data_IF_340910693131
#
_entry.id   IF_340910693131
#
_cell.length_a   1.000
_cell.length_b   1.000
_cell.length_c   1.000
_cell.angle_alpha   90.00
_cell.angle_beta   90.00
_cell.angle_gamma   90.00
#
_symmetry.space_group_name_H-M   'P 1'
#
loop_
_entity.id
_entity.type
_entity.pdbx_description
1 polymer ?
#
# COMPACT_ATOMS: atom_id res chain seq x y z
N UNK A 1 -7.94 -1.58 -17.94
CA UNK A 1 -6.88 -0.79 -18.10
C UNK A 1 -6.58 -0.29 -19.70
N UNK A 2 -6.82 0.44 -20.52
CA UNK A 2 -7.14 0.28 -21.91
C UNK A 2 -5.33 0.63 -22.45
N UNK A 3 -5.47 0.38 -23.59
CA UNK A 3 -4.04 0.87 -24.25
C UNK A 3 -4.18 2.56 -24.76
N UNK A 4 -4.94 2.97 -24.60
CA UNK A 4 -5.22 4.58 -24.74
C UNK A 4 -4.95 5.16 -23.76
N UNK A 5 -4.48 4.46 -22.16
CA UNK A 5 -4.45 5.31 -21.02
C UNK A 5 -5.66 5.69 -20.20
N UNK A 6 -7.12 5.41 -20.93
CA UNK A 6 -8.02 5.22 -20.24
C UNK A 6 -8.01 4.32 -19.18
N UNK A 7 -8.64 4.79 -18.07
CA UNK A 7 -9.17 3.44 -16.82
C UNK A 7 -10.27 3.90 -16.60
N UNK A 8 -11.36 3.05 -16.72
CA UNK A 8 -12.74 2.41 -16.52
C UNK A 8 -12.84 1.64 -15.31
N UNK A 9 -13.74 2.28 -14.19
CA UNK A 9 -14.09 1.75 -13.25
C UNK A 9 -14.65 0.03 -13.41
N UNK A 10 -14.06 -0.79 -12.83
CA UNK A 10 -14.82 -2.14 -12.71
C UNK A 10 -14.06 -2.91 -11.75
N UNK A 11 -15.13 -4.04 -11.36
CA UNK A 11 -13.98 -5.01 -10.60
C UNK A 11 -13.95 -6.62 -11.29
N UNK A 12 -12.98 -7.30 -10.59
CA UNK A 12 -12.81 -9.00 -10.92
C UNK A 12 -13.94 -9.74 -9.75
N UNK A 13 -14.66 -10.53 -10.79
CA UNK A 13 -15.60 -11.49 -9.84
C UNK A 13 -14.87 -12.65 -10.16
N UNK A 14 -15.11 -13.89 -9.36
CA UNK A 14 -15.90 -15.13 -9.58
C UNK A 14 -16.78 -15.81 -8.94
N UNK A 15 -17.81 -16.34 -9.19
CA UNK A 15 -17.82 -16.56 -10.82
C UNK A 15 -17.70 -14.99 -11.55
N UNK A 16 -17.86 -15.09 -13.15
CA UNK A 16 -17.81 -13.96 -13.54
C UNK A 16 -19.59 -13.08 -13.67
N UNK A 17 -20.56 -13.87 -13.53
CA UNK A 17 -21.98 -13.50 -13.54
C UNK A 17 -22.31 -12.64 -12.12
N UNK A 18 -21.25 -12.40 -10.98
CA UNK A 18 -21.28 -11.88 -10.02
C UNK A 18 -21.05 -10.00 -10.31
N UNK A 19 -20.30 -10.54 -11.03
CA UNK A 19 -20.15 -9.21 -11.87
C UNK A 19 -21.19 -7.69 -12.08
N UNK A 20 -22.00 -8.19 -12.99
CA UNK A 20 -23.39 -7.93 -13.41
C UNK A 20 -24.16 -7.88 -12.33
N UNK A 21 -24.46 -8.82 -11.37
CA UNK A 21 -25.37 -8.69 -10.47
C UNK A 21 -24.58 -7.67 -9.14
N UNK A 22 -23.97 -7.85 -8.92
CA UNK A 22 -23.04 -6.33 -7.96
C UNK A 22 -23.25 -5.26 -9.02
N UNK A 23 -23.03 -4.89 -10.19
CA UNK A 23 -23.10 -3.68 -11.00
C UNK A 23 -24.70 -3.33 -10.85
N UNK A 24 -25.38 -4.28 -11.40
CA UNK A 24 -26.98 -3.79 -11.00
C UNK A 24 -27.34 -3.23 -9.45
N UNK A 25 -27.39 -3.97 -8.91
CA UNK A 25 -27.38 -3.55 -7.66
C UNK A 25 -26.67 -2.51 -7.33
N UNK A 26 -25.17 -2.17 -7.22
CA UNK A 26 -25.21 -0.62 -6.37
C UNK A 26 -24.53 0.06 -7.07
N UNK A 27 -24.32 -0.31 -8.85
CA UNK A 27 -23.62 0.28 -9.89
C UNK A 27 -22.18 0.03 -9.79
N UNK A 28 -21.21 0.67 -10.85
CA UNK A 28 -19.95 -0.04 -11.08
C UNK A 28 -18.87 0.89 -9.63
N UNK A 29 -17.98 -0.40 -9.59
CA UNK A 29 -16.91 -0.43 -8.75
C UNK A 29 -16.74 1.25 -8.32
N UNK A 30 -16.22 2.01 -7.89
CA UNK A 30 -15.90 3.30 -7.75
C UNK A 30 -14.30 3.66 -7.46
N UNK A 31 -13.82 2.72 -8.66
CA UNK A 31 -12.59 2.95 -8.68
C UNK A 31 -11.71 4.35 -8.40
N UNK A 32 -12.27 5.59 -9.01
CA UNK A 32 -11.59 6.54 -8.57
C UNK A 32 -11.55 7.25 -7.27
N UNK A 33 -12.54 6.44 -6.31
CA UNK A 33 -12.69 6.77 -4.73
C UNK A 33 -11.85 5.51 -3.93
N UNK A 34 -11.64 4.36 -5.11
CA UNK A 34 -10.66 3.30 -4.24
C UNK A 34 -9.13 3.76 -4.37
N UNK A 35 -8.72 4.59 -5.53
CA UNK A 35 -7.06 4.56 -5.40
C UNK A 35 -6.79 6.27 -6.15
N UNK A 36 -5.85 7.25 -5.70
CA UNK A 36 -5.38 8.39 -5.72
C UNK A 36 -5.97 9.28 -5.01
N UNK A 37 -6.03 10.74 -5.68
CA UNK A 37 -6.49 12.26 -5.22
C UNK A 37 -7.85 12.24 -4.44
N UNK A 38 -8.66 11.45 -4.89
CA UNK A 38 -10.31 11.33 -4.83
C UNK A 38 -10.43 9.99 -3.60
N UNK A 39 -9.61 9.02 -3.89
CA UNK A 39 -9.83 8.10 -2.40
C UNK A 39 -10.38 8.25 -1.22
N UNK A 40 -11.60 7.92 -0.83
CA UNK A 40 -12.32 8.59 0.25
C UNK A 40 -13.42 6.84 0.72
N UNK A 41 -14.37 7.18 1.80
CA UNK A 41 -15.02 6.43 2.15
C UNK A 41 -16.01 5.59 1.06
N UNK A 42 -16.35 5.91 0.00
CA UNK A 42 -17.04 5.86 -1.02
C UNK A 42 -17.11 4.35 -1.71
N UNK A 43 -15.42 3.76 -1.66
CA UNK A 43 -14.51 2.70 -2.37
C UNK A 43 -15.62 1.35 -1.13
N UNK A 44 -15.49 1.68 0.21
CA UNK A 44 -15.41 1.17 1.58
C UNK A 44 -16.92 0.84 1.53
N UNK A 45 -17.66 1.70 1.46
CA UNK A 45 -19.32 1.53 1.29
C UNK A 45 -19.51 0.77 0.19
N UNK A 46 -19.27 0.78 -1.03
CA UNK A 46 -20.08 -0.47 -2.16
C UNK A 46 -19.04 -1.32 -1.93
N UNK A 47 -17.87 -1.63 -1.30
CA UNK A 47 -17.58 -3.02 -0.50
C UNK A 47 -17.98 -3.62 0.52
N UNK A 48 -18.78 -2.95 1.90
CA UNK A 48 -19.75 -3.12 2.96
C UNK A 48 -20.90 -4.29 1.66
N UNK A 49 -21.29 -2.89 1.16
CA UNK A 49 -22.93 -3.60 0.75
C UNK A 49 -22.86 -4.81 -0.39
N UNK A 50 -21.71 -4.67 -1.13
CA UNK A 50 -21.29 -6.18 -2.27
C UNK A 50 -20.89 -7.32 -0.75
N UNK A 51 -20.27 -7.28 0.21
CA UNK A 51 -20.11 -8.34 1.01
C UNK A 51 -21.55 -8.54 1.78
N UNK A 52 -22.17 -7.53 2.46
CA UNK A 52 -23.42 -8.07 3.15
C UNK A 52 -24.61 -8.41 1.88
N UNK A 53 -24.51 -8.07 0.39
CA UNK A 53 -25.27 -9.06 -0.36
C UNK A 53 -24.83 -10.35 -0.36
N UNK A 54 -23.38 -10.82 -0.40
CA UNK A 54 -23.06 -12.24 -0.73
C UNK A 54 -23.21 -12.98 0.45
N UNK A 55 -23.05 -12.33 1.76
CA UNK A 55 -22.99 -12.82 2.90
C UNK A 55 -24.82 -13.29 2.63
N UNK A 56 -26.07 -12.46 2.49
CA UNK A 56 -27.39 -13.12 2.45
C UNK A 56 -27.42 -14.00 1.53
N UNK A 57 -27.39 -13.57 -0.25
CA UNK A 57 -27.60 -14.75 -1.28
C UNK A 57 -27.16 -15.76 -0.90
N UNK A 58 -25.82 -16.08 -0.53
CA UNK A 58 -24.58 -17.61 -1.01
C UNK A 58 -24.62 -17.90 0.52
N UNK A 59 -24.45 -16.99 1.89
CA UNK A 59 -24.07 -17.90 2.82
C UNK A 59 -22.76 -18.75 3.42
N UNK A 60 -21.76 -17.52 2.96
CA UNK A 60 -20.49 -18.45 3.07
C UNK A 60 -19.93 -19.10 4.29
N UNK A 61 -19.55 -19.75 4.47
CA UNK A 61 -18.81 -20.49 5.77
C UNK A 61 -17.64 -19.49 6.45
N UNK A 62 -17.06 -19.11 5.44
CA UNK A 62 -15.94 -17.67 5.44
C UNK A 62 -16.39 -16.60 4.41
N UNK A 63 -16.13 -15.21 5.42
CA UNK A 63 -16.46 -13.81 4.70
C UNK A 63 -15.11 -13.53 4.51
N UNK A 64 -14.07 -12.88 3.82
CA UNK A 64 -13.22 -11.90 4.02
C UNK A 64 -13.11 -10.65 2.90
N UNK A 65 -13.40 -9.57 3.83
CA UNK A 65 -14.15 -8.50 3.55
C UNK A 65 -12.82 -7.26 3.53
N UNK A 66 -12.53 -6.49 2.80
CA UNK A 66 -10.99 -5.69 2.66
C UNK A 66 -11.56 -4.69 2.37
N UNK A 67 -11.17 -3.60 3.48
CA UNK A 67 -11.75 -1.77 3.96
C UNK A 67 -10.72 -1.09 3.60
N UNK A 68 -9.80 -0.58 2.52
CA UNK A 68 -9.51 0.49 2.21
C UNK A 68 -8.80 1.98 3.27
N UNK A 69 -10.28 2.63 3.87
CA UNK A 69 -10.34 3.53 3.95
C UNK A 69 -9.30 4.15 4.94
N UNK A 70 -8.80 3.81 5.90
CA UNK A 70 -7.86 3.93 6.76
C UNK A 70 -6.44 4.08 6.03
N UNK A 71 -5.79 3.73 5.41
CA UNK A 71 -5.10 3.43 4.61
C UNK A 71 -4.44 4.84 4.04
N UNK A 72 -5.53 5.50 3.09
CA UNK A 72 -5.60 7.26 2.97
C UNK A 72 -5.32 8.17 3.56
N UNK A 73 -6.27 8.52 4.83
CA UNK A 73 -5.63 9.59 5.39
C UNK A 73 -4.92 9.65 6.76
N UNK A 74 -4.37 8.23 7.09
CA UNK A 74 -3.17 8.01 7.94
C UNK A 74 -1.87 8.54 7.14
N UNK A 75 -1.95 8.08 5.64
CA UNK A 75 -0.98 8.88 4.87
C UNK A 75 -1.07 10.02 4.24
N UNK A 76 -2.44 10.94 4.20
CA UNK A 76 -2.42 12.00 3.58
C UNK A 76 -1.72 13.29 4.56
N UNK A 77 -2.18 12.77 6.21
CA UNK A 77 -2.44 13.21 7.46
C UNK A 77 -1.81 12.84 8.60
N UNK A 78 -1.33 11.80 8.72
CA UNK A 78 -0.85 10.88 9.80
C UNK A 78 -1.76 10.77 11.01
N UNK A 79 -1.17 9.51 11.68
CA UNK A 79 -1.50 8.91 12.75
C UNK A 79 -3.01 9.61 13.50
N UNK A 80 -2.41 10.52 13.96
CA UNK A 80 -3.03 12.23 15.13
C UNK A 80 -3.48 13.10 14.69
N UNK A 81 -3.73 12.87 13.40
CA UNK A 81 -4.81 14.36 12.81
C UNK A 81 -5.99 14.34 13.04
N UNK A 82 -6.62 15.23 13.59
CA UNK A 82 -7.78 15.11 13.25
C UNK A 82 -9.21 14.63 12.78
N UNK A 83 -8.58 14.68 10.98
CA UNK A 83 -9.42 14.10 9.90
C UNK A 83 -8.56 12.29 9.74
N UNK A 84 -7.68 11.82 10.31
CA UNK A 84 -7.78 10.42 10.39
C UNK A 84 -8.70 10.02 11.32
N UNK A 85 -8.55 10.34 12.78
CA UNK A 85 -9.74 10.35 13.48
C UNK A 85 -11.03 10.24 13.32
N UNK A 86 -11.37 11.21 12.78
CA UNK A 86 -12.77 11.19 11.80
C UNK A 86 -13.16 9.98 10.55
N UNK A 87 -12.02 9.33 10.07
CA UNK A 87 -11.93 8.68 8.71
C UNK A 87 -12.13 7.32 9.36
N UNK A 88 -11.48 7.48 11.11
CA UNK A 88 -11.99 6.18 11.43
C UNK A 88 -13.16 5.90 12.21
N UNK A 89 -14.15 6.67 12.40
CA UNK A 89 -15.22 6.99 12.95
C UNK A 89 -16.34 6.90 11.61
N UNK A 90 -15.95 7.54 10.61
CA UNK A 90 -16.66 7.37 9.36
C UNK A 90 -16.98 5.88 8.95
N UNK A 91 -15.57 4.79 8.82
CA UNK A 91 -15.59 3.88 8.83
C UNK A 91 -16.07 3.21 9.90
N UNK A 92 -16.26 2.82 10.79
CA UNK A 92 -16.85 2.47 12.39
C UNK A 92 -18.56 2.46 11.79
N UNK A 93 -18.86 4.05 11.74
CA UNK A 93 -20.08 3.80 11.00
C UNK A 93 -20.80 3.55 10.09
N UNK A 94 -19.85 3.05 9.08
CA UNK A 94 -20.12 2.76 7.57
C UNK A 94 -20.47 1.19 7.93
N UNK A 95 -19.31 0.69 8.59
CA UNK A 95 -19.06 -0.81 8.99
C UNK A 95 -20.86 -1.65 9.91
N UNK A 96 -21.07 -0.09 10.89
CA UNK A 96 -22.05 -0.59 11.78
C UNK A 96 -23.38 -1.71 11.24
N UNK A 97 -24.13 -1.79 9.74
CA UNK A 97 -24.93 -2.51 9.52
C UNK A 97 -24.41 -3.54 9.00
N UNK A 98 -23.12 -4.27 8.33
CA UNK A 98 -22.56 -5.58 8.42
C UNK A 98 -22.03 -5.99 9.52
N UNK A 99 -21.90 -5.36 10.45
CA UNK A 99 -21.71 -5.86 11.89
C UNK A 99 -22.74 -6.60 12.46
N UNK A 100 -23.62 -5.94 12.29
CA UNK A 100 -25.27 -6.62 12.97
C UNK A 100 -25.81 -7.17 11.73
N UNK A 101 -25.70 -7.29 10.97
CA UNK A 101 -26.18 -8.35 9.77
C UNK A 101 -25.24 -9.58 10.27
N UNK A 102 -23.93 -9.74 10.71
CA UNK A 102 -23.18 -10.73 10.98
C UNK A 102 -23.32 -11.09 12.71
N UNK A 103 -24.28 -10.04 13.26
CA UNK A 103 -24.50 -10.49 14.87
C UNK A 103 -26.24 -11.24 14.59
N UNK A 104 -26.67 -10.62 14.28
CA UNK A 104 -27.78 -10.85 13.80
C UNK A 104 -27.75 -12.79 12.94
N UNK A 105 -26.53 -13.14 11.83
CA UNK A 105 -26.57 -15.13 11.59
C UNK A 105 -25.72 -15.56 12.58
N UNK A 106 -25.33 -14.93 13.97
CA UNK A 106 -24.52 -15.67 14.66
C UNK A 106 -22.82 -15.65 14.40
N UNK A 107 -22.50 -14.72 13.24
CA UNK A 107 -21.02 -14.91 13.11
C UNK A 107 -20.29 -14.59 14.04
N UNK A 108 -18.96 -15.12 14.21
CA UNK A 108 -18.14 -14.87 14.62
C UNK A 108 -17.13 -13.62 13.41
N UNK A 109 -17.15 -12.58 14.00
CA UNK A 109 -16.28 -11.19 13.45
C UNK A 109 -15.39 -11.32 14.32
N UNK A 110 -13.84 -11.52 13.13
CA UNK A 110 -12.34 -10.74 13.67
C UNK A 110 -12.06 -9.51 12.20
N UNK A 111 -11.85 -9.01 12.86
CA UNK A 111 -11.22 -7.30 12.37
C UNK A 111 -9.32 -7.54 12.41
N UNK A 112 -8.94 -7.29 11.29
CA UNK A 112 -7.26 -7.52 11.49
C UNK A 112 -7.14 -6.22 10.68
N UNK A 113 -6.21 -5.60 10.92
CA UNK A 113 -5.05 -4.73 10.78
C UNK A 113 -3.64 -5.53 9.87
N UNK A 114 -3.17 -5.38 9.03
CA UNK A 114 -1.98 -6.00 8.43
C UNK A 114 -0.75 -5.02 9.37
N UNK A 115 -1.24 -3.81 9.27
CA UNK A 115 0.25 -2.93 10.12
C UNK A 115 -0.36 -1.94 10.68
N UNK A 116 0.22 -1.39 11.29
CA UNK A 116 0.13 -0.29 11.27
C UNK A 116 0.99 1.56 11.34
N UNK A 117 0.46 2.09 10.56
CA UNK A 117 0.54 3.56 10.24
C UNK A 117 1.05 4.48 11.55
N UNK A 118 2.42 5.10 11.50
CA UNK A 118 3.36 5.84 12.14
C UNK A 118 3.60 6.97 11.12
N UNK A 119 3.58 8.39 11.68
CA UNK A 119 4.34 9.85 11.35
C UNK A 119 5.49 9.47 11.29
N UNK A 120 5.45 10.09 9.49
CA UNK A 120 6.81 9.84 8.64
C UNK A 120 7.10 10.66 7.52
N UNK A 121 8.00 11.67 7.80
CA UNK A 121 7.08 12.86 6.66
C UNK A 121 8.71 13.49 5.96
N UNK A 122 9.88 12.62 6.19
CA UNK A 122 10.92 12.92 5.80
C UNK A 122 11.00 11.90 4.30
N UNK A 123 11.02 12.49 3.14
CA UNK A 123 11.04 11.41 2.14
C UNK A 123 12.59 10.83 2.26
N UNK A 124 13.12 9.50 1.54
CA UNK A 124 14.14 9.23 1.19
C UNK A 124 14.79 9.00 0.11
N UNK A 125 15.28 10.21 -1.04
CA UNK A 125 15.63 9.62 -2.45
C UNK A 125 16.89 8.91 -2.63
N UNK A 126 16.24 7.28 -2.02
CA UNK A 126 17.69 6.19 -2.36
C UNK A 126 17.72 6.27 -3.58
N UNK A 127 17.06 5.58 -4.32
CA UNK A 127 17.63 5.68 -5.96
C UNK A 127 18.38 6.62 -5.95
N UNK A 128 17.94 8.22 -6.20
CA UNK A 128 19.01 9.04 -6.32
C UNK A 128 20.31 8.87 -6.06
N UNK A 129 20.59 8.65 -4.98
CA UNK A 129 21.79 8.02 -3.66
C UNK A 129 22.49 7.18 -4.65
N UNK A 130 21.70 6.05 -5.03
CA UNK A 130 22.47 5.19 -5.87
C UNK A 130 23.06 5.04 -7.47
N UNK A 131 21.90 6.50 -7.61
CA UNK A 131 22.38 7.06 -9.16
C UNK A 131 23.48 7.71 -9.16
N UNK A 132 23.91 8.69 -8.65
CA UNK A 132 24.89 9.58 -7.85
C UNK A 132 26.04 8.86 -7.51
N UNK A 133 25.83 7.58 -6.87
CA UNK A 133 27.11 6.66 -6.89
C UNK A 133 27.40 6.21 -7.89
N UNK A 134 26.65 6.00 -9.41
CA UNK A 134 27.17 5.33 -10.64
C UNK A 134 26.42 4.14 -10.50
N UNK A 135 25.71 3.28 -9.88
CA UNK A 135 25.21 2.08 -9.53
C UNK A 135 23.69 1.97 -10.29
N UNK A 136 22.84 2.96 -10.52
CA UNK A 136 21.90 2.84 -11.18
C UNK A 136 22.44 3.89 -12.55
N UNK A 137 21.37 3.07 -13.48
CA UNK A 137 21.02 3.53 -14.82
C UNK A 137 20.08 3.95 -15.38
N UNK A 138 19.97 4.91 -16.12
CA UNK A 138 18.44 5.65 -16.80
C UNK A 138 18.53 5.48 -18.31
N UNK A 139 17.73 5.06 -18.92
CA UNK A 139 17.49 4.53 -20.35
C UNK A 139 16.46 6.61 -20.23
N UNK A 140 17.27 7.28 -21.58
CA UNK A 140 17.03 8.25 -21.80
C UNK A 140 15.94 8.57 -22.90
N UNK A 141 14.65 8.81 -22.73
CA UNK A 141 13.87 8.88 -24.46
C UNK A 141 12.68 10.47 -24.03
N UNK A 142 12.94 10.99 -25.16
CA UNK A 142 12.27 12.21 -25.22
C UNK A 142 12.23 13.38 -24.68
N UNK A 143 13.77 13.15 -23.67
CA UNK A 143 14.05 13.74 -22.73
C UNK A 143 13.78 13.18 -21.32
N UNK A 144 12.56 12.46 -20.89
CA UNK A 144 12.44 11.38 -20.06
C UNK A 144 13.81 10.49 -19.85
N UNK A 145 13.57 10.38 -18.31
CA UNK A 145 14.49 9.26 -17.92
C UNK A 145 13.69 8.33 -17.60
N UNK A 146 14.16 7.15 -17.89
CA UNK A 146 13.51 6.17 -17.57
C UNK A 146 14.43 5.01 -16.66
N UNK A 147 14.35 4.01 -15.47
CA UNK A 147 14.91 3.28 -15.01
C UNK A 147 15.36 1.87 -15.33
N UNK A 148 16.53 2.03 -16.06
CA UNK A 148 16.78 0.37 -16.95
C UNK A 148 17.68 -0.52 -15.55
N UNK A 149 16.87 -2.01 -15.22
CA UNK A 149 17.67 -2.46 -13.73
C UNK A 149 18.21 -3.23 -14.71
N UNK A 150 18.49 -3.65 -15.96
CA UNK A 150 19.04 -4.36 -16.61
C UNK A 150 20.26 -3.90 -17.10
N UNK A 151 20.53 -3.00 -16.77
CA UNK A 151 22.00 -1.81 -17.27
C UNK A 151 22.42 -1.71 -15.68
N UNK A 152 21.48 -1.46 -14.86
CA UNK A 152 21.50 -0.90 -13.00
C UNK A 152 23.06 -2.45 -12.67
N UNK A 153 23.42 -1.64 -11.67
CA UNK A 153 24.86 -2.78 -11.05
C UNK A 153 23.67 -2.84 -9.77
N UNK A 154 22.87 -1.42 -9.21
CA UNK A 154 21.89 -1.73 -7.93
C UNK A 154 20.96 -1.05 -8.25
N UNK A 155 19.98 -1.09 -7.87
CA UNK A 155 18.63 0.08 -7.35
C UNK A 155 17.74 -0.77 -6.19
N UNK A 156 17.02 0.28 -6.24
CA UNK A 156 15.95 0.10 -5.13
C UNK A 156 14.69 -0.22 -5.40
N UNK A 157 13.63 -0.83 -4.82
CA UNK A 157 12.45 -1.16 -5.05
C UNK A 157 11.96 -0.50 -3.53
N UNK A 158 11.46 0.82 -3.59
CA UNK A 158 10.49 1.54 -2.55
C UNK A 158 9.30 1.17 -2.17
N UNK A 159 9.07 0.80 -1.10
CA UNK A 159 7.48 0.81 -0.16
C UNK A 159 7.67 1.61 1.18
N UNK A 160 6.62 2.22 1.31
CA UNK A 160 7.03 3.12 2.38
C UNK A 160 8.39 3.22 3.00
N UNK A 161 8.39 2.39 4.25
CA UNK A 161 9.78 2.78 5.30
C UNK A 161 10.66 1.47 5.41
N UNK A 162 10.35 0.57 4.00
CA UNK A 162 11.26 0.02 3.37
C UNK A 162 11.62 -0.48 2.09
N UNK A 163 12.62 -0.78 1.91
CA UNK A 163 13.19 -0.93 0.73
C UNK A 163 14.18 -1.95 0.12
N UNK A 164 14.22 -2.25 -0.86
CA UNK A 164 14.46 -4.17 -1.17
C UNK A 164 15.42 -3.30 -2.37
N UNK A 165 16.82 -3.30 -2.00
CA UNK A 165 18.06 -3.07 -2.91
C UNK A 165 18.51 -4.27 -3.80
N UNK A 166 18.46 -4.38 -4.73
CA UNK A 166 18.72 -5.19 -6.15
C UNK A 166 20.42 -5.05 -6.40
N UNK A 167 21.08 -5.68 -6.04
CA UNK A 167 22.15 -6.04 -6.71
C UNK A 167 22.58 -7.13 -7.54
N UNK A 168 22.98 -6.51 -8.72
CA UNK A 168 23.06 -7.33 -9.75
C UNK A 168 24.17 -8.55 -10.00
N UNK A 169 25.47 -8.20 -9.32
CA UNK A 169 26.30 -8.70 -9.07
C UNK A 169 27.46 -8.78 -7.83
N UNK A 170 27.89 -9.80 -7.19
CA UNK A 170 28.13 -9.76 -5.75
C UNK A 170 29.58 -8.91 -5.44
N UNK A 171 30.18 -8.29 -6.81
CA UNK A 171 31.21 -7.62 -6.62
C UNK A 171 30.59 -6.38 -6.18
N UNK A 172 29.54 -5.66 -6.32
CA UNK A 172 29.04 -4.32 -6.71
C UNK A 172 28.20 -4.36 -5.24
N UNK A 173 28.36 -5.07 -4.66
CA UNK A 173 27.78 -5.23 -2.91
C UNK A 173 28.44 -4.05 -2.23
N UNK A 174 29.81 -4.53 -2.12
CA UNK A 174 30.34 -3.15 -1.12
C UNK A 174 30.40 -1.72 -1.68
N UNK A 175 30.51 -1.63 -2.86
CA UNK A 175 30.11 -0.15 -3.63
C UNK A 175 28.47 0.41 -3.17
N UNK A 176 27.53 -0.68 -3.30
CA UNK A 176 26.06 -0.40 -3.07
C UNK A 176 26.30 0.12 -1.67
N UNK A 177 26.56 -0.80 -0.93
CA UNK A 177 26.96 -0.71 0.69
C UNK A 177 27.43 1.05 0.44
N UNK A 178 28.20 1.18 0.60
CA UNK A 178 28.89 2.24 1.10
C UNK A 178 28.37 3.18 -0.01
N UNK A 179 27.78 3.43 -0.75
CA UNK A 179 26.68 4.22 -1.61
C UNK A 179 25.60 4.36 -0.12
N UNK A 180 24.98 3.78 0.47
CA UNK A 180 23.99 3.74 0.72
C UNK A 180 24.32 3.91 2.48
N UNK A 181 24.90 4.15 3.41
CA UNK A 181 25.84 3.94 4.40
C UNK A 181 26.01 5.09 4.72
N UNK A 182 25.43 5.95 6.02
CA UNK A 182 25.53 6.99 6.32
C UNK A 182 24.22 8.02 5.74
N UNK A 183 23.48 7.57 5.02
CA UNK A 183 22.30 8.34 4.18
C UNK A 183 21.49 8.99 5.15
N UNK A 184 21.29 10.09 5.28
CA UNK A 184 20.30 10.26 6.26
C UNK A 184 18.65 9.73 5.77
N UNK A 185 18.23 9.14 6.85
CA UNK A 185 16.87 8.44 7.36
C UNK A 185 17.01 7.49 6.72
N UNK A 186 18.26 6.27 6.37
CA UNK A 186 18.60 4.95 6.58
C UNK A 186 18.79 4.66 8.07
N UNK A 187 17.99 3.75 8.91
CA UNK A 187 18.21 3.53 9.86
C UNK A 187 18.67 2.23 10.27
N UNK A 188 18.51 1.68 8.98
CA UNK A 188 19.57 0.07 9.32
C UNK A 188 19.40 -0.13 7.64
N UNK A 189 20.68 -0.95 7.35
CA UNK A 189 21.06 -1.59 5.67
C UNK A 189 21.53 -2.79 6.41
N UNK A 190 20.37 -4.17 6.08
CA UNK A 190 20.56 -5.14 6.20
C UNK A 190 20.62 -6.14 5.39
N UNK A 191 21.95 -6.93 5.83
CA UNK A 191 22.33 -7.63 4.57
C UNK A 191 21.93 -9.32 4.96
N UNK A 192 22.88 -10.05 4.33
CA UNK A 192 22.31 -11.63 4.82
C UNK A 192 21.81 -11.75 6.09
N UNK A 193 22.72 -11.41 7.09
CA UNK A 193 22.75 -11.78 8.54
C UNK A 193 22.00 -11.04 8.88
N UNK A 194 21.22 -9.73 8.87
CA UNK A 194 20.17 -8.92 9.07
C UNK A 194 18.66 -9.31 8.81
N UNK A 195 19.11 -9.56 7.05
CA UNK A 195 17.86 -10.46 6.75
C UNK A 195 16.94 -11.30 7.39
N UNK A 196 17.78 -12.23 7.68
CA UNK A 196 17.67 -13.92 8.33
C UNK A 196 16.90 -13.17 9.69
N UNK A 197 17.42 -12.40 10.56
CA UNK A 197 17.17 -11.70 12.24
C UNK A 197 15.74 -11.70 12.26
N UNK A 198 15.70 -10.96 11.02
CA UNK A 198 13.96 -10.23 10.61
C UNK A 198 13.25 -10.89 9.63
N UNK A 199 13.34 -12.32 9.76
CA UNK A 199 12.47 -13.23 8.64
C UNK A 199 12.63 -12.86 7.17
N UNK A 200 13.31 -11.86 6.48
CA UNK A 200 13.45 -11.19 5.21
C UNK A 200 14.66 -12.36 4.40
N UNK A 201 15.13 -13.29 4.85
CA UNK A 201 16.07 -13.88 3.89
C UNK A 201 15.36 -15.04 3.18
N UNK A 202 14.41 -13.97 1.59
CA UNK A 202 13.52 -14.78 0.60
C UNK A 202 14.13 -14.64 -0.92
N UNK A 203 14.12 -15.56 -1.42
CA UNK A 203 14.23 -15.32 -2.70
C UNK A 203 14.23 -14.42 -3.64
N UNK A 204 13.48 -13.66 -3.49
CA UNK A 204 12.50 -12.33 -3.90
C UNK A 204 12.78 -11.03 -3.05
N UNK A 205 13.27 -11.42 -2.08
CA UNK A 205 14.18 -9.54 -1.52
C UNK A 205 15.52 -9.43 -2.46
N UNK A 206 15.76 -8.58 -1.65
CA UNK A 206 17.46 -7.71 -2.82
C UNK A 206 18.64 -8.18 -1.54
N UNK A 207 19.54 -8.43 -2.26
CA UNK A 207 20.81 -8.28 -1.91
C UNK A 207 20.98 -7.77 -0.11
N UNK A 208 20.34 -6.39 -0.44
CA UNK A 208 20.37 -5.77 0.80
C UNK A 208 18.81 -5.20 1.41
N UNK A 209 18.45 -5.12 2.27
CA UNK A 209 17.20 -4.14 2.86
C UNK A 209 17.39 -3.27 3.36
N UNK A 210 17.05 -1.83 2.90
CA UNK A 210 17.01 -0.64 4.03
C UNK A 210 15.55 -0.73 4.47
N UNK A 211 16.13 -0.15 5.97
CA UNK A 211 14.54 0.13 6.73
C UNK A 211 15.16 1.52 7.25
N UNK A 212 13.82 2.12 6.97
CA UNK A 212 14.33 3.93 7.50
C UNK A 212 14.17 4.09 8.64
N UNK A 213 14.67 5.40 9.48
CA UNK A 213 14.17 6.08 10.69
C UNK A 213 12.64 6.17 10.66
N UNK A 214 12.58 6.29 11.88
CA UNK A 214 10.86 6.41 12.06
C UNK A 214 10.11 7.42 11.40
N UNK A 215 10.69 8.71 11.36
CA UNK A 215 9.88 9.74 10.90
C UNK A 215 10.42 9.81 9.25
N UNK A 216 11.09 9.03 8.64
CA UNK A 216 11.52 9.32 7.31
C UNK A 216 10.71 7.98 6.30
N UNK A 217 10.95 8.17 5.40
CA UNK A 217 10.45 7.26 4.20
C UNK A 217 10.68 7.06 2.70
N UNK A 218 10.56 5.96 2.16
CA UNK A 218 11.61 6.01 1.06
C UNK A 218 10.58 6.14 -0.60
N UNK A 219 11.26 7.34 -1.36
CA UNK A 219 10.88 7.37 -2.71
C UNK A 219 11.53 6.72 -3.89
N UNK A 220 10.74 5.65 -4.84
CA UNK A 220 11.22 5.33 -5.80
C UNK A 220 11.92 6.13 -6.78
N UNK A 221 11.59 7.58 -6.52
CA UNK A 221 12.73 8.61 -7.29
C UNK A 221 14.58 8.17 -7.79
N UNK A 222 14.51 8.23 -9.45
CA UNK A 222 15.83 7.53 -9.61
C UNK A 222 16.27 8.86 -10.55
N UNK A 223 15.60 10.16 -11.34
CA UNK A 223 15.24 11.12 -11.86
C UNK A 223 16.10 12.43 -11.21
N UNK A 224 17.29 12.75 -11.35
CA UNK A 224 17.80 13.79 -10.37
C UNK A 224 17.38 15.11 -10.48
N UNK A 225 16.63 15.55 -11.57
CA UNK A 225 16.09 16.43 -12.17
C UNK A 225 14.58 16.49 -12.51
N UNK A 226 13.54 17.03 -11.86
CA UNK A 226 12.62 16.39 -11.88
C UNK A 226 11.85 17.00 -13.32
N UNK A 227 12.65 18.06 -14.47
CA UNK A 227 12.07 18.29 -15.32
C UNK A 227 12.56 16.96 -16.54
N UNK A 228 12.93 15.77 -15.74
CA UNK A 228 13.31 14.59 -17.24
C UNK A 228 12.53 13.50 -15.96
N UNK A 229 12.02 13.58 -15.20
CA UNK A 229 10.97 12.65 -14.71
C UNK A 229 10.01 12.01 -15.69
N UNK A 230 9.88 10.67 -15.90
CA UNK A 230 8.77 9.98 -16.45
C UNK A 230 7.53 10.41 -16.60
N UNK A 231 6.67 10.85 -17.86
CA UNK A 231 5.39 11.29 -18.13
C UNK A 231 4.37 10.75 -16.53
N UNK A 232 4.74 9.06 -16.63
CA UNK A 232 3.83 8.30 -15.55
C UNK A 232 4.01 9.01 -14.15
N UNK A 233 5.44 9.26 -13.41
CA UNK A 233 5.25 9.74 -12.18
C UNK A 233 4.00 10.98 -12.10
N UNK A 234 3.49 11.78 -12.63
CA UNK A 234 2.81 13.13 -12.25
C UNK A 234 1.43 11.75 -12.78
N UNK A 235 1.45 10.45 -12.60
CA UNK A 235 -0.15 10.01 -12.58
C UNK A 235 -0.38 9.19 -11.52
N UNK A 236 -1.60 8.60 -11.23
CA UNK A 236 -2.18 7.48 -10.29
C UNK A 236 -1.48 6.40 -11.59
N UNK A 237 -0.52 6.21 -11.38
CA UNK A 237 0.15 4.91 -12.03
C UNK A 237 1.24 3.53 -11.29
N UNK A 238 0.07 2.98 -10.14
CA UNK A 238 1.14 1.79 -9.43
C UNK A 238 1.82 0.66 -10.28
N UNK A 239 1.54 0.27 -11.48
CA UNK A 239 2.21 -0.57 -12.33
C UNK A 239 3.45 -0.31 -12.94
N UNK A 240 3.76 0.78 -13.12
CA UNK A 240 5.08 1.44 -13.78
C UNK A 240 5.76 1.68 -12.70
N UNK A 241 5.69 2.12 -11.46
CA UNK A 241 6.41 3.16 -10.39
C UNK A 241 7.09 1.75 -9.83
N UNK A 242 8.67 1.91 -9.73
CA UNK A 242 9.37 0.26 -9.02
C UNK A 242 9.56 0.91 -7.39
N UNK A 243 8.09 0.72 -7.32
CA UNK A 243 7.78 0.64 -5.57
C UNK A 243 5.93 1.29 -5.42
N UNK A 244 5.96 1.62 -4.58
CA UNK A 244 4.79 2.25 -4.29
C UNK A 244 4.98 3.98 -3.84
N UNK A 245 4.28 4.26 -4.33
CA UNK A 245 4.21 6.13 -4.13
C UNK A 245 2.77 6.61 -3.73
N UNK A 246 3.15 6.82 -2.30
CA UNK A 246 2.12 7.48 -1.41
C UNK A 246 1.65 9.15 -1.76
N UNK A 247 2.39 9.35 -2.32
CA UNK A 247 2.32 11.47 -3.06
C UNK A 247 0.93 11.02 -4.38
N UNK A 248 0.68 9.76 -4.96
CA UNK A 248 -0.70 9.99 -5.13
C UNK A 248 -1.56 9.76 -4.94
N UNK A 249 -2.05 9.69 -3.88
CA UNK A 249 -3.02 10.39 -2.66
C UNK A 249 -3.17 11.71 -2.88
N UNK A 250 -2.78 13.26 -3.49
CA UNK A 250 -2.62 14.36 -3.45
C UNK A 250 -3.04 14.59 -5.20
N UNK A 251 -3.76 15.63 -5.43
CA UNK A 251 -3.17 16.36 -6.62
C UNK A 251 -2.14 17.43 -5.85
N UNK A 252 -1.33 17.90 -7.07
CA UNK A 252 0.24 18.25 -6.55
C UNK A 252 -0.53 20.08 -6.03
N UNK A 253 0.27 20.21 -5.17
CA UNK A 253 -0.09 21.58 -4.34
C UNK A 253 0.44 22.52 -4.43
N UNK A 254 1.41 22.19 -5.49
CA UNK A 254 2.54 23.49 -6.28
C UNK A 254 2.22 23.93 -7.44
N UNK A 255 1.00 23.70 -7.94
CA UNK A 255 0.47 23.59 -9.40
C UNK A 255 -0.88 24.72 -9.37
N UNK A 256 -0.67 25.39 -9.31
CA UNK A 256 -2.03 26.39 -9.53
C UNK A 256 -3.61 26.18 -10.29
N UNK A 257 -3.27 25.23 -11.20
CA UNK A 257 -3.80 25.08 -12.22
C UNK A 257 -4.33 23.45 -12.06
N UNK A 258 -3.97 23.02 -11.11
CA UNK A 258 -4.06 21.20 -11.27
C UNK A 258 -5.39 21.20 -11.21
N UNK A 259 -6.13 21.51 -10.59
CA UNK A 259 -7.58 21.43 -10.48
C UNK A 259 -8.25 21.96 -12.50
N UNK A 260 -8.20 22.49 -12.94
CA UNK A 260 -8.08 22.85 -14.24
C UNK A 260 -7.43 21.74 -15.78
N UNK A 261 -6.20 21.34 -15.01
CA UNK A 261 -5.34 20.09 -15.79
C UNK A 261 -6.74 19.07 -15.69
N UNK A 262 -7.22 18.73 -14.62
CA UNK A 262 -7.91 17.95 -14.13
C UNK A 262 -9.53 17.76 -14.74
N UNK A 263 -10.02 18.97 -14.83
CA UNK A 263 -11.09 19.58 -15.52
C UNK A 263 -10.77 18.95 -16.49
N UNK A 264 -9.79 19.52 -17.62
CA UNK A 264 -9.53 19.22 -19.29
C UNK A 264 -9.38 17.85 -19.34
N UNK A 265 -8.74 17.58 -18.67
CA UNK A 265 -8.36 15.95 -18.87
C UNK A 265 -9.57 15.33 -18.70
N UNK A 266 -10.38 15.46 -18.39
CA UNK A 266 -12.10 15.18 -17.90
C UNK A 266 -12.74 15.16 -18.95
N UNK A 267 -13.00 16.53 -19.55
CA UNK A 267 -13.40 17.17 -20.81
C UNK A 267 -12.61 16.16 -22.00
N UNK A 268 -11.76 15.83 -22.63
CA UNK A 268 -11.39 15.42 -23.10
C UNK A 268 -11.37 13.91 -22.92
N UNK A 269 -11.43 13.12 -22.13
CA UNK A 269 -12.19 11.94 -21.91
C UNK A 269 -13.56 11.49 -22.17
N UNK A 270 -14.57 12.45 -22.06
CA UNK A 270 -15.84 12.43 -22.28
C UNK A 270 -15.74 12.43 -24.14
N UNK A 271 -15.21 13.34 -24.39
CA UNK A 271 -14.58 13.73 -26.06
C UNK A 271 -14.24 12.34 -26.76
N UNK A 272 -13.86 11.35 -25.46
CA UNK A 272 -13.23 10.32 -26.70
C UNK A 272 -11.64 10.35 -26.95
N UNK A 273 -10.91 11.76 -26.63
CA UNK A 273 -9.73 12.35 -27.08
C UNK A 273 -8.90 11.93 -26.23
N UNK A 274 -7.68 11.28 -26.63
CA UNK A 274 -6.59 11.10 -25.79
C UNK A 274 -6.22 12.36 -24.76
N UNK A 275 -6.18 11.81 -23.34
CA UNK A 275 -5.72 12.71 -21.85
C UNK A 275 -4.68 12.28 -21.18
N UNK A 276 -3.88 12.92 -20.41
CA UNK A 276 -2.87 12.60 -19.45
C UNK A 276 -3.48 13.60 -18.14
N UNK A 277 -3.77 12.70 -17.25
CA UNK A 277 -4.54 13.08 -15.60
C UNK A 277 -2.61 13.53 -14.88
N UNK A 278 -2.01 13.91 -15.76
CA UNK A 278 -1.22 14.59 -14.75
C UNK A 278 -1.37 15.63 -13.74
N UNK A 279 -1.72 14.98 -12.65
CA UNK A 279 -2.20 15.62 -11.55
C UNK A 279 -1.45 15.46 -10.24
N UNK A 280 -0.52 14.45 -10.19
CA UNK A 280 0.15 13.87 -8.82
C UNK A 280 1.54 14.38 -8.97
N UNK A 281 1.47 15.35 -7.76
CA UNK A 281 2.80 15.72 -7.65
C UNK A 281 4.56 15.09 -7.88
N UNK A 282 5.25 15.52 -7.85
CA UNK A 282 6.62 15.06 -7.67
C UNK A 282 7.84 15.13 -6.50
N UNK A 283 6.81 16.28 -6.10
CA UNK A 283 7.30 16.78 -4.19
C UNK A 283 6.76 15.76 -3.30
N UNK A 284 7.52 14.84 -2.96
CA UNK A 284 7.66 14.27 -1.78
C UNK A 284 7.04 14.46 -0.30
N UNK A 285 7.20 15.97 -0.32
CA UNK A 285 7.05 16.37 1.13
C UNK A 285 5.63 16.32 1.50
N UNK A 286 4.24 16.25 0.78
CA UNK A 286 2.94 16.16 1.59
C UNK A 286 2.65 14.64 2.63
N UNK A 287 3.49 13.75 2.27
CA UNK A 287 2.88 12.42 3.01
C UNK A 287 3.15 12.90 4.92
N UNK A 288 2.40 12.37 5.70
CA UNK A 288 2.42 12.05 7.14
C UNK A 288 2.68 11.10 7.91
N UNK A 289 2.13 10.01 6.98
CA UNK A 289 2.23 9.01 7.38
C UNK A 289 2.80 7.53 7.00
N UNK A 290 3.33 6.62 7.51
CA UNK A 290 4.33 5.16 6.56
C UNK A 290 4.03 3.97 7.02
N UNK A 291 4.25 3.33 6.62
CA UNK A 291 4.52 2.08 7.04
C UNK A 291 5.82 1.31 6.91
N UNK A 292 5.69 -0.33 7.20
CA UNK A 292 6.64 -1.09 6.90
C UNK A 292 8.22 -1.41 7.36
N UNK A 293 8.46 -0.76 8.43
CA UNK A 293 9.25 -0.76 9.50
C UNK A 293 8.18 -1.52 10.97
N UNK A 294 9.34 -2.33 11.80
CA UNK A 294 8.80 -3.10 12.75
C UNK A 294 8.20 -1.88 13.90
N UNK A 295 6.96 -1.68 14.41
CA UNK A 295 6.46 -1.06 15.31
C UNK A 295 7.33 -0.72 16.52
N UNK A 296 7.45 0.29 17.27
CA UNK A 296 8.41 0.79 18.12
C UNK A 296 7.87 -0.04 19.67
N UNK A 297 6.51 -0.21 19.68
CA UNK A 297 5.16 -0.96 21.00
C UNK A 297 4.23 -0.90 20.13
N UNK A 298 3.55 -1.56 21.06
CA UNK A 298 1.87 -2.61 20.61
C UNK A 298 1.37 -1.32 20.02
N UNK A 299 0.83 -0.28 21.04
CA UNK A 299 0.44 0.87 20.53
C UNK A 299 0.35 1.16 18.92
N UNK A 300 1.36 0.93 18.52
CA UNK A 300 2.03 1.41 17.18
C UNK A 300 1.39 0.12 16.06
N UNK A 301 1.23 -0.73 16.83
CA UNK A 301 1.15 -2.14 16.06
C UNK A 301 -0.21 -2.62 15.21
N UNK A 302 -0.10 -3.39 14.39
CA UNK A 302 -1.52 -4.10 13.75
C UNK A 302 -2.08 -4.72 14.81
N UNK A 303 -3.88 -4.45 14.75
CA UNK A 303 -4.56 -5.20 15.87
C UNK A 303 -5.00 -6.10 15.34
N UNK A 304 -5.71 -6.81 16.18
CA UNK A 304 -6.69 -8.05 16.36
C UNK A 304 -8.05 -8.00 16.69
N UNK A 305 -9.10 -7.98 16.59
CA UNK A 305 -10.18 -7.75 17.79
C UNK A 305 -11.52 -8.89 16.99
N UNK A 306 -11.56 -9.63 18.41
CA UNK A 306 -12.39 -10.63 17.84
C UNK A 306 -13.84 -10.76 18.79
N UNK A 307 -15.09 -10.94 18.03
CA UNK A 307 -16.37 -10.61 18.77
C UNK A 307 -16.53 -11.63 19.80
N UNK A 308 -15.81 -13.17 20.07
CA UNK A 308 -15.72 -13.91 20.56
C UNK A 308 -15.42 -13.44 21.53
N UNK A 309 -15.26 -13.60 23.08
CA UNK A 309 -15.14 -12.91 23.71
C UNK A 309 -13.96 -14.60 24.57
N UNK A 310 -12.47 -13.50 24.65
CA UNK A 310 -11.45 -14.33 25.11
C UNK A 310 -10.96 -15.44 24.09
N UNK A 311 -11.37 -15.19 23.14
CA UNK A 311 -11.04 -16.19 21.75
C UNK A 311 -9.32 -15.77 21.22
N UNK A 312 -8.82 -14.90 21.70
CA UNK A 312 -7.45 -14.13 21.44
C UNK A 312 -6.78 -13.73 22.29
N UNK A 313 -5.34 -14.03 22.73
CA UNK A 313 -4.71 -13.73 23.95
C UNK A 313 -3.83 -12.61 23.55
N UNK A 314 -3.29 -12.26 24.50
CA UNK A 314 -2.44 -11.02 24.45
C UNK A 314 -1.66 -10.58 23.16
N UNK A 315 -0.95 -11.36 22.50
CA UNK A 315 -0.40 -11.51 21.04
C UNK A 315 -0.89 -12.78 19.98
N UNK A 316 -0.75 -12.15 18.83
CA UNK A 316 -0.75 -13.21 17.89
C UNK A 316 0.15 -13.36 17.06
N UNK A 317 1.21 -14.55 16.15
CA UNK A 317 1.96 -14.45 15.31
C UNK A 317 1.00 -13.92 14.16
N UNK A 318 1.56 -12.91 13.38
CA UNK A 318 0.60 -12.54 11.86
C UNK A 318 0.66 -13.92 10.99
N UNK A 319 1.49 -15.04 11.50
CA UNK A 319 1.59 -16.84 10.95
C UNK A 319 0.67 -17.52 11.27
N UNK A 320 0.22 -16.88 12.54
CA UNK A 320 -0.70 -18.06 13.56
C UNK A 320 -2.34 -17.58 13.04
N UNK A 321 -2.34 -16.20 12.39
CA UNK A 321 -4.05 -15.66 12.41
C UNK A 321 -4.85 -16.77 11.21
N UNK A 322 -4.30 -17.92 10.20
CA UNK A 322 -5.12 -18.96 9.85
C UNK A 322 -5.88 -19.86 10.82
N UNK A 323 -4.53 -19.99 11.54
CA UNK A 323 -5.09 -21.22 12.22
C UNK A 323 -5.83 -20.92 13.50
N UNK A 324 -5.39 -19.63 14.30
CA UNK A 324 -6.75 -19.09 14.72
C UNK A 324 -8.12 -18.37 14.12
N UNK A 325 -8.17 -18.87 12.62
CA UNK A 325 -9.43 -18.64 12.12
C UNK A 325 -10.03 -19.72 12.33
N UNK A 326 -9.61 -21.07 11.59
CA UNK A 326 -9.72 -21.93 11.55
C UNK A 326 -10.64 -22.53 13.37
N UNK A 327 -9.64 -22.20 14.36
CA UNK A 327 -9.92 -22.56 15.32
C UNK A 327 -11.74 -21.89 15.69
N UNK A 328 -11.57 -20.90 15.28
CA UNK A 328 -13.05 -19.99 15.30
C UNK A 328 -13.93 -20.31 14.62
N UNK A 329 -13.63 -21.24 13.23
CA UNK A 329 -14.66 -21.90 12.91
C UNK A 329 -14.91 -23.25 13.19
N UNK A 330 -14.40 -23.19 14.47
CA UNK A 330 -14.76 -25.15 15.06
C UNK A 330 -14.07 -25.92 14.10
N UNK A 331 -13.56 -26.06 13.28
CA UNK A 331 -12.20 -26.51 12.25
C UNK A 331 -11.01 -27.15 13.00
N UNK A 332 -10.58 -26.38 13.95
CA UNK A 332 -9.25 -26.52 14.69
C UNK A 332 -8.96 -28.03 15.41
N UNK A 333 -7.90 -28.80 15.19
CA UNK A 333 -7.98 -29.80 15.53
C UNK A 333 -6.87 -29.84 16.57
N UNK A 334 -7.12 -31.17 17.10
CA UNK A 334 -6.27 -31.17 18.76
C UNK A 334 -4.93 -30.83 19.11
N UNK A 335 -4.52 -30.51 18.09
CA UNK A 335 -2.74 -30.26 17.73
C UNK A 335 -2.10 -28.91 18.18
N UNK A 336 -3.49 -27.75 18.14
CA UNK A 336 -2.70 -26.49 18.25
C UNK A 336 -2.62 -26.01 19.27
N UNK A 337 -2.50 -26.34 20.75
CA UNK A 337 -1.27 -26.12 21.69
C UNK A 337 -0.02 -26.21 21.67
N UNK A 338 0.54 -25.14 21.55
CA UNK A 338 1.74 -24.90 22.36
C UNK A 338 2.99 -25.87 21.82
N UNK A 339 3.65 -26.19 20.73
CA UNK A 339 4.82 -27.00 20.57
C UNK A 339 5.55 -24.93 20.85
N UNK A 340 6.35 -25.33 22.41
CA UNK A 340 7.36 -24.02 23.25
C UNK A 340 8.31 -24.49 21.76
N UNK A 341 8.33 -23.10 20.20
CA UNK A 341 9.46 -22.99 19.80
C UNK A 341 10.60 -21.96 20.93
N UNK A 342 11.14 -22.63 21.45
CA UNK A 342 12.15 -22.20 21.80
C UNK A 342 13.46 -21.26 21.57
N UNK A 343 13.82 -19.78 22.24
CA UNK A 343 14.13 -18.98 21.50
C UNK A 343 14.96 -18.78 19.97
#
# INVERSE_FOLDING_TARGET
YYADGRKEPDCYTRPPSLHDELTDEFGTFPLFHFWGPGADLVSSQWIIDATRHINRTRRPDLTLCYLPHLDYDLQRHGPDDPRSLQAATDLDTAMAPLLDDARAEGRTVVVLSEYGITRADRPVHINRALREAGLLEVHTQDGMEYLDPMASRAFAVADHQIAHVYVRRPEDLDATRAALDGLPGIDQLLDDEGKKAHHLDHPRSGELVAVAEPDAWFTYYYWLDDGRAPDFAQLVEIHRKPGYDPVELFMDPLDPYVKVKAATALARKKLGLRYRMAVVPLDASPIRGSHGRLPRSDDDGPLLICSTPRAVGDRVAATDVKSLLLQLAGLGGPEHQSEKRHP
#
